data_IF_094639262118
#
_entry.id   IF_094639262118
#
_cell.length_a   1.000
_cell.length_b   1.000
_cell.length_c   1.000
_cell.angle_alpha   90.00
_cell.angle_beta   90.00
_cell.angle_gamma   90.00
#
_symmetry.space_group_name_H-M   'P 1'
#
loop_
_entity.id
_entity.type
_entity.pdbx_description
1 polymer ?
#
# COMPACT_ATOMS: atom_id res chain seq x y z
N UNK A 1 -8.75 7.46 -15.49
CA UNK A 1 -8.41 5.94 -13.77
C UNK A 1 -9.78 5.41 -13.00
N UNK A 2 -9.67 3.85 -12.73
CA UNK A 2 -10.81 3.41 -11.77
C UNK A 2 -9.77 3.33 -10.34
N UNK A 3 -10.49 4.11 -9.30
CA UNK A 3 -10.28 4.30 -8.02
C UNK A 3 -10.21 2.94 -7.35
N UNK A 4 -9.12 2.35 -7.07
CA UNK A 4 -9.15 1.10 -6.19
C UNK A 4 -9.11 0.66 -4.63
N UNK A 5 -9.48 1.79 -4.30
CA UNK A 5 -9.42 1.67 -2.52
C UNK A 5 -10.28 0.54 -1.98
N UNK A 6 -10.86 -0.40 -2.76
CA UNK A 6 -11.77 -1.65 -2.27
C UNK A 6 -11.17 -2.92 -1.99
N UNK A 7 -9.92 -2.34 -2.88
CA UNK A 7 -8.84 -3.33 -3.05
C UNK A 7 -8.31 -4.59 -1.85
N UNK A 8 -8.97 -5.93 -1.62
CA UNK A 8 -9.09 -6.35 -0.31
C UNK A 8 -6.99 -6.95 -0.72
N UNK A 9 -6.06 -6.81 0.71
CA UNK A 9 -5.22 -7.17 0.72
C UNK A 9 -5.16 -8.64 1.94
N UNK A 10 -4.83 -9.69 1.38
CA UNK A 10 -4.80 -10.85 2.48
C UNK A 10 -3.43 -11.28 2.95
N UNK A 11 -2.92 -10.87 4.03
CA UNK A 11 -1.48 -11.20 4.44
C UNK A 11 -1.38 -12.49 4.36
N UNK A 12 -2.35 -13.72 4.63
CA UNK A 12 -1.74 -15.29 4.95
C UNK A 12 -0.84 -15.86 3.71
N UNK A 13 -1.04 -15.02 3.00
CA UNK A 13 0.03 -15.49 1.34
C UNK A 13 0.80 -14.13 0.65
N UNK A 14 0.76 -13.22 1.64
CA UNK A 14 1.94 -11.88 1.35
C UNK A 14 2.29 -11.46 2.09
N UNK A 15 3.30 -10.62 1.95
CA UNK A 15 4.47 -10.13 2.74
C UNK A 15 3.64 -8.27 1.91
N UNK A 16 3.68 -7.64 2.95
CA UNK A 16 3.06 -6.74 2.85
C UNK A 16 3.99 -5.30 3.68
N UNK A 17 4.14 -4.29 2.96
CA UNK A 17 5.08 -3.17 3.34
C UNK A 17 4.72 -1.91 2.53
N UNK A 18 5.06 -0.99 3.57
CA UNK A 18 3.86 0.39 3.83
C UNK A 18 5.13 1.50 3.34
N UNK A 19 5.40 2.13 2.67
CA UNK A 19 5.82 3.15 2.64
C UNK A 19 5.49 4.52 2.34
N UNK A 20 5.62 5.57 3.05
CA UNK A 20 5.73 6.94 2.78
C UNK A 20 6.65 7.63 1.76
N UNK A 21 6.36 8.36 1.17
CA UNK A 21 7.48 9.59 0.48
C UNK A 21 7.62 10.73 1.27
N UNK A 22 8.85 10.74 1.08
CA UNK A 22 9.86 12.10 2.02
C UNK A 22 10.53 12.71 1.21
N UNK A 23 11.24 14.24 1.67
CA UNK A 23 12.08 14.47 0.97
C UNK A 23 13.60 13.71 0.14
N UNK A 24 13.80 12.38 1.17
CA UNK A 24 14.83 11.42 0.91
C UNK A 24 14.44 10.34 0.07
N UNK A 25 13.27 9.84 -0.05
CA UNK A 25 12.61 9.00 -0.98
C UNK A 25 11.53 8.28 -0.49
N UNK A 26 11.20 6.76 -0.32
CA UNK A 26 10.69 5.84 -0.01
C UNK A 26 10.93 5.70 1.70
N UNK A 27 10.33 5.94 2.47
CA UNK A 27 10.39 5.81 4.36
C UNK A 27 9.26 4.73 4.55
N UNK A 28 9.92 3.60 5.14
CA UNK A 28 8.64 2.16 5.59
C UNK A 28 8.24 2.29 6.90
N UNK A 29 7.34 2.28 6.85
CA UNK A 29 6.74 2.22 8.43
C UNK A 29 5.71 1.27 8.46
N UNK A 30 5.35 1.28 9.62
CA UNK A 30 4.80 0.04 10.40
C UNK A 30 3.35 0.43 10.06
N UNK A 31 2.46 -0.24 9.92
CA UNK A 31 1.01 -0.45 9.73
C UNK A 31 0.82 -1.00 11.03
N UNK A 32 -0.30 -0.19 11.54
CA UNK A 32 -0.69 -0.46 13.74
C UNK A 32 -1.77 -1.92 13.12
N UNK A 33 -2.17 -1.51 12.21
CA UNK A 33 -3.08 -3.12 12.09
C UNK A 33 -2.49 -4.35 11.92
N UNK A 34 -1.59 -4.60 12.37
CA UNK A 34 -0.98 -5.75 12.05
C UNK A 34 -1.09 -7.22 12.64
N UNK A 35 -2.33 -6.96 13.51
CA UNK A 35 -3.50 -8.43 14.04
C UNK A 35 -4.18 -8.49 12.88
N UNK A 36 -4.65 -7.87 11.46
CA UNK A 36 -5.46 -7.99 10.81
C UNK A 36 -4.82 -9.09 9.50
N UNK A 37 -5.65 -10.39 9.16
CA UNK A 37 -4.68 -10.85 8.17
C UNK A 37 -5.52 -10.36 6.68
N UNK A 38 -6.76 -9.49 6.90
CA UNK A 38 -7.43 -8.89 5.54
C UNK A 38 -7.75 -7.54 5.82
N UNK A 39 -7.23 -6.52 4.79
CA UNK A 39 -7.60 -5.25 5.35
C UNK A 39 -7.83 -4.79 3.80
N UNK A 40 -8.06 -3.58 3.40
CA UNK A 40 -8.44 -2.56 2.17
C UNK A 40 -7.35 -1.68 2.16
N UNK A 41 -7.27 -1.32 0.52
CA UNK A 41 -6.61 -0.18 0.66
C UNK A 41 -7.08 1.21 1.33
N UNK A 42 -8.07 1.14 1.73
CA UNK A 42 -9.11 2.19 2.32
C UNK A 42 -8.55 2.19 3.45
N UNK A 43 -8.36 1.13 4.52
CA UNK A 43 -8.20 1.16 5.76
C UNK A 43 -6.35 1.30 5.75
N UNK A 44 -6.01 1.25 4.72
CA UNK A 44 -4.00 1.72 5.20
C UNK A 44 -4.38 3.19 4.74
N UNK A 45 -5.13 4.11 3.93
CA UNK A 45 -5.41 5.04 3.81
C UNK A 45 -6.08 6.19 5.05
N UNK A 46 -6.58 5.59 5.60
CA UNK A 46 -7.41 6.09 6.86
C UNK A 46 -6.59 5.81 8.06
N UNK A 47 -5.24 4.90 8.52
CA UNK A 47 -4.15 4.91 9.13
C UNK A 47 -2.90 5.56 9.38
N UNK A 48 -3.11 6.40 7.56
CA UNK A 48 -2.09 7.44 7.22
C UNK A 48 -2.95 8.81 7.00
N UNK A 49 -3.74 9.14 6.71
CA UNK A 49 -4.81 9.99 6.46
C UNK A 49 -4.49 11.67 7.13
N UNK A 50 -3.50 11.65 7.82
CA UNK A 50 -3.36 13.00 8.50
C UNK A 50 -1.36 13.11 7.62
N UNK A 51 -1.06 12.31 7.11
CA UNK A 51 0.02 12.51 6.79
C UNK A 51 0.35 12.93 4.94
N UNK A 52 0.79 13.67 4.88
CA UNK A 52 0.26 14.93 3.25
C UNK A 52 1.05 14.03 2.29
N UNK A 53 1.69 13.09 2.43
CA UNK A 53 2.83 12.15 1.74
C UNK A 53 2.33 11.01 0.69
N UNK A 54 2.74 10.69 -0.45
CA UNK A 54 2.46 9.59 -1.18
C UNK A 54 2.78 8.56 0.00
N UNK A 55 1.41 7.72 -0.12
CA UNK A 55 1.77 5.98 0.37
C UNK A 55 1.89 5.33 -0.77
N UNK A 56 2.55 4.28 -0.75
CA UNK A 56 2.69 3.18 -1.58
C UNK A 56 2.95 1.75 -0.58
N UNK A 57 2.05 0.47 -1.14
CA UNK A 57 1.71 -0.37 -0.49
C UNK A 57 2.30 -1.35 -1.31
N UNK A 58 3.74 -2.31 -1.15
CA UNK A 58 4.21 -3.38 -1.35
C UNK A 58 2.94 -4.67 -1.14
N UNK A 59 2.99 -4.91 -1.73
CA UNK A 59 2.22 -6.71 -1.74
C UNK A 59 2.98 -7.72 -2.18
N UNK A 60 3.61 -8.39 -1.83
CA UNK A 60 5.02 -9.51 -2.14
C UNK A 60 3.89 -10.95 -2.10
N UNK A 61 3.87 -11.56 -3.07
CA UNK A 61 3.36 -13.33 -3.12
C UNK A 61 4.09 -14.39 -3.84
N UNK A 62 5.82 -13.92 -3.64
CA UNK A 62 6.84 -14.62 -3.99
C UNK A 62 6.89 -15.00 -5.14
N UNK A 63 5.84 -14.94 -6.42
CA UNK A 63 6.18 -14.99 -7.32
C UNK A 63 5.78 -14.37 -8.37
N UNK A 64 4.78 -13.04 -7.85
CA UNK A 64 4.21 -12.11 -8.05
C UNK A 64 3.81 -10.96 -7.19
N UNK A 65 4.42 -9.83 -7.65
CA UNK A 65 4.20 -8.49 -6.43
C UNK A 65 3.62 -7.53 -6.85
N UNK A 66 2.34 -6.96 -6.12
CA UNK A 66 1.82 -5.63 -6.91
C UNK A 66 2.24 -4.54 -5.98
N UNK A 67 2.59 -3.54 -6.65
CA UNK A 67 2.93 -2.08 -6.25
C UNK A 67 1.32 -1.22 -6.04
N UNK A 68 0.77 -0.24 -4.90
CA UNK A 68 -0.36 0.32 -5.20
C UNK A 68 0.43 1.98 -4.05
N UNK A 69 -0.14 2.69 -4.95
CA UNK A 69 0.11 4.12 -4.48
C UNK A 69 -1.04 4.84 -4.22
N UNK A 70 -1.23 5.95 -3.39
CA UNK A 70 -2.19 7.02 -2.86
C UNK A 70 -1.90 8.36 -3.11
N UNK A 71 -2.03 9.20 -3.69
CA UNK A 71 -1.67 10.46 -3.38
C UNK A 71 -2.53 11.12 -2.20
N UNK A 72 -1.72 10.92 -0.97
CA UNK A 72 -2.45 11.06 0.60
C UNK A 72 -2.54 12.93 0.25
N UNK A 73 -2.68 13.82 -0.60
CA UNK A 73 -2.71 15.41 -0.76
C UNK A 73 -4.72 15.42 -0.83
N UNK A 74 -5.37 14.78 -0.30
CA UNK A 74 -6.72 15.44 -0.03
C UNK A 74 -7.74 14.64 -0.71
N UNK A 75 -7.35 13.82 -1.48
CA UNK A 75 -7.73 13.04 -2.31
C UNK A 75 -8.70 11.50 -1.99
N UNK A 76 -7.62 10.85 -1.34
CA UNK A 76 -7.11 9.27 -1.47
C UNK A 76 -7.78 8.61 -2.44
N UNK A 77 -7.26 8.81 -3.77
CA UNK A 77 -7.28 8.31 -4.73
C UNK A 77 -6.13 6.85 -5.14
N UNK A 78 -6.51 5.91 -4.72
CA UNK A 78 -5.77 4.39 -5.37
C UNK A 78 -5.68 4.50 -6.49
N UNK A 79 -4.43 3.65 -6.52
CA UNK A 79 -3.88 3.22 -8.33
C UNK A 79 -2.95 1.96 -8.12
N UNK A 80 -3.41 1.37 -9.03
CA UNK A 80 -2.17 0.10 -9.40
C UNK A 80 -0.91 0.49 -10.16
N UNK A 81 0.77 0.64 -9.26
CA UNK A 81 1.35 1.53 -9.83
C UNK A 81 2.09 0.53 -10.76
N UNK A 82 2.52 -0.66 -10.33
CA UNK A 82 2.99 -1.80 -11.00
C UNK A 82 2.88 -3.17 -10.53
N UNK A 83 3.01 -4.10 -11.30
CA UNK A 83 3.02 -5.75 -11.36
C UNK A 83 4.85 -5.92 -11.60
N UNK A 84 5.54 -6.44 -10.73
CA UNK A 84 6.63 -6.98 -10.69
C UNK A 84 6.83 -8.50 -10.51
N UNK A 85 7.51 -8.81 -11.55
CA UNK A 85 7.81 -10.30 -11.06
C UNK A 85 8.53 -10.78 -10.07
N UNK A 86 8.08 -11.54 -9.29
CA UNK A 86 9.12 -11.94 -8.03
C UNK A 86 10.12 -12.78 -9.04
N UNK A 87 11.60 -12.08 -8.47
CA UNK A 87 12.73 -12.55 -8.91
C UNK A 87 12.69 -14.15 -7.66
N UNK A 88 12.53 -15.29 -8.58
CA UNK A 88 13.29 -16.70 -8.37
C UNK A 88 14.27 -16.76 -8.04
#
# INVERSE_FOLDING_TARGET
MKDIKNTVIDRLGCSVDIFLESSNGLERVFYPDDEKNQFTLEDIYIAFKDHPMMIYVFCDRGLNGEIYRCGNYGKGIWQKYAVTQGYA
#
